data_IF_040345120325
#
_entry.id   IF_040345120325
#
_cell.length_a   1.000
_cell.length_b   1.000
_cell.length_c   1.000
_cell.angle_alpha   90.00
_cell.angle_beta   90.00
_cell.angle_gamma   90.00
#
_symmetry.space_group_name_H-M   'P 1'
#
loop_
_entity.id
_entity.type
_entity.pdbx_description
1 polymer ?
#
# COMPACT_ATOMS: atom_id res chain seq x y z
N UNK A 1 8.66 10.72 21.52
CA UNK A 1 7.99 10.06 20.79
C UNK A 1 6.19 10.07 20.61
N UNK A 2 5.67 10.82 22.13
CA UNK A 2 4.74 11.25 22.30
C UNK A 2 3.62 11.25 21.10
N UNK A 3 4.57 13.66 20.46
CA UNK A 3 4.08 14.05 19.48
C UNK A 3 3.89 13.34 18.17
N UNK A 4 5.38 12.32 17.97
CA UNK A 4 5.08 11.63 16.72
C UNK A 4 3.69 10.81 16.73
N UNK A 5 3.53 9.98 17.48
CA UNK A 5 2.30 8.87 17.63
C UNK A 5 0.85 9.77 17.62
N UNK A 6 0.73 11.43 18.00
CA UNK A 6 -0.02 11.77 17.73
C UNK A 6 -0.16 12.64 16.47
N UNK A 7 0.66 13.00 15.67
CA UNK A 7 0.95 13.11 14.27
C UNK A 7 -0.11 12.24 13.63
N UNK A 8 0.08 10.94 13.57
CA UNK A 8 0.16 9.90 13.12
C UNK A 8 -0.85 9.62 13.11
N UNK A 9 -1.78 9.56 14.43
CA UNK A 9 -3.59 9.37 14.91
C UNK A 9 -4.12 10.16 13.92
N UNK A 10 -3.96 11.56 14.04
CA UNK A 10 -4.40 12.46 13.01
C UNK A 10 -4.58 12.39 11.93
N UNK A 11 -3.44 11.82 11.12
CA UNK A 11 -3.05 11.50 9.63
C UNK A 11 -4.22 10.65 9.35
N UNK A 12 -4.12 9.89 10.26
CA UNK A 12 -4.93 8.25 9.88
C UNK A 12 -6.85 9.31 10.25
N UNK A 13 -7.10 9.78 11.55
CA UNK A 13 -8.45 10.30 10.74
C UNK A 13 -8.87 11.03 9.85
N UNK A 14 -7.30 11.88 9.35
CA UNK A 14 -7.39 12.56 8.02
C UNK A 14 -7.77 11.67 6.91
N UNK A 15 -7.16 10.71 6.64
CA UNK A 15 -7.30 10.07 5.88
C UNK A 15 -8.97 9.66 6.10
N UNK A 16 -9.55 9.09 6.88
CA UNK A 16 -10.80 8.57 6.53
C UNK A 16 -11.51 9.65 6.44
N UNK A 17 -11.78 10.57 6.88
CA UNK A 17 -12.37 12.02 6.71
C UNK A 17 -12.40 12.47 5.10
N UNK A 18 -11.35 12.29 4.71
CA UNK A 18 -10.68 12.28 3.12
C UNK A 18 -11.58 11.20 2.15
N UNK A 19 -11.61 10.32 2.61
CA UNK A 19 -12.39 9.08 1.90
C UNK A 19 -13.99 8.89 2.09
N UNK A 20 -14.47 9.53 3.13
CA UNK A 20 -15.85 9.70 3.70
C UNK A 20 -16.19 10.80 2.55
N UNK A 21 -15.41 12.36 2.63
CA UNK A 21 -16.03 13.11 1.54
C UNK A 21 -15.58 12.66 -0.10
N UNK A 22 -15.53 11.37 -0.04
CA UNK A 22 -14.60 11.06 -1.50
C UNK A 22 -16.07 10.36 -1.68
N UNK A 23 -16.33 9.55 -0.54
CA UNK A 23 -17.93 8.55 -1.06
C UNK A 23 -19.08 9.47 -1.42
N UNK A 24 -19.24 10.57 -0.11
CA UNK A 24 -20.44 11.55 0.02
C UNK A 24 -20.63 12.00 -1.92
N UNK A 25 -19.54 12.63 -2.56
CA UNK A 25 -19.00 13.30 -3.33
C UNK A 25 -19.07 12.62 -4.57
N UNK A 26 -18.89 11.15 -4.56
CA UNK A 26 -19.54 9.95 -5.84
C UNK A 26 -21.05 10.00 -5.64
N UNK A 27 -21.80 10.17 -4.68
CA UNK A 27 -23.14 10.03 -4.66
C UNK A 27 -23.50 11.43 -5.59
N UNK A 28 -22.83 12.46 -5.24
CA UNK A 28 -23.13 14.23 -6.13
C UNK A 28 -23.11 13.64 -7.58
N UNK A 29 -22.89 13.00 -8.46
CA UNK A 29 -22.51 12.59 -9.32
C UNK A 29 -20.88 12.95 -9.85
N UNK A 30 -20.61 13.60 -8.83
CA UNK A 30 -18.74 14.39 -8.75
C UNK A 30 -17.70 12.54 -9.06
N UNK A 31 -17.95 12.02 -10.11
CA UNK A 31 -17.47 10.30 -9.82
C UNK A 31 -16.04 10.26 -9.76
N UNK A 32 -15.16 11.62 -10.71
CA UNK A 32 -13.83 11.70 -10.87
C UNK A 32 -13.23 12.22 -9.41
N UNK A 33 -13.46 13.42 -8.70
CA UNK A 33 -13.34 13.94 -7.77
C UNK A 33 -13.13 12.67 -6.83
N UNK A 34 -14.71 12.37 -6.33
CA UNK A 34 -14.91 11.11 -5.22
C UNK A 34 -13.83 10.15 -5.24
N UNK A 35 -13.92 9.67 -6.74
CA UNK A 35 -12.85 8.44 -6.74
C UNK A 35 -11.03 8.82 -5.99
N UNK A 36 -10.77 10.14 -6.66
CA UNK A 36 -9.60 10.20 -5.98
C UNK A 36 -9.20 11.07 -4.87
N UNK A 37 -10.19 11.02 -4.33
CA UNK A 37 -10.69 11.43 -2.38
C UNK A 37 -10.53 10.09 -1.69
N UNK A 38 -11.17 9.39 -2.34
CA UNK A 38 -10.97 7.75 -1.79
C UNK A 38 -10.03 6.90 -1.86
N UNK A 39 -9.20 7.07 -2.83
CA UNK A 39 -7.47 6.49 -3.23
C UNK A 39 -6.91 7.30 -1.99
N UNK A 40 -6.95 8.46 -2.39
CA UNK A 40 -5.73 9.56 -1.68
C UNK A 40 -5.75 8.99 -0.01
N UNK A 41 -7.64 9.20 0.39
CA UNK A 41 -7.62 8.51 2.00
C UNK A 41 -6.88 7.61 2.12
N UNK A 42 -7.10 5.94 1.52
CA UNK A 42 -7.11 5.21 1.41
C UNK A 42 -5.17 4.60 1.77
N UNK A 43 -4.95 5.32 0.26
CA UNK A 43 -3.65 5.33 0.88
C UNK A 43 -2.51 6.19 2.13
N UNK A 44 -3.49 7.52 2.29
CA UNK A 44 -3.15 7.97 3.24
C UNK A 44 -3.35 7.03 5.28
N UNK A 45 -4.05 6.86 5.17
CA UNK A 45 -4.56 5.83 6.43
C UNK A 45 -3.83 4.46 6.30
N UNK A 46 -3.58 3.99 5.56
CA UNK A 46 -2.73 2.54 5.16
C UNK A 46 -1.57 2.54 5.87
N UNK A 47 -0.75 3.95 4.92
CA UNK A 47 0.55 4.31 5.50
C UNK A 47 0.52 4.76 6.78
N UNK A 48 -0.45 5.81 7.55
CA UNK A 48 -0.51 5.90 9.03
C UNK A 48 -0.40 4.61 9.92
N UNK A 49 -1.07 3.80 9.60
CA UNK A 49 -1.75 2.54 10.41
C UNK A 49 -0.19 1.70 10.22
N UNK A 50 0.32 1.46 9.13
CA UNK A 50 1.61 0.49 9.55
C UNK A 50 2.50 1.34 10.74
N UNK A 51 2.67 2.70 9.93
CA UNK A 51 3.45 3.11 11.20
C UNK A 51 3.57 3.29 12.43
N UNK A 52 2.11 3.32 12.90
CA UNK A 52 1.79 3.16 14.32
C UNK A 52 1.64 1.49 14.93
N UNK A 53 1.47 0.47 14.06
CA UNK A 53 2.00 -0.84 14.33
C UNK A 53 3.14 -0.91 14.37
N UNK A 54 4.26 -0.45 13.15
CA UNK A 54 5.43 -0.92 13.68
C UNK A 54 6.33 0.06 15.01
N UNK A 55 5.54 1.39 15.26
CA UNK A 55 5.88 2.24 16.58
C UNK A 55 5.39 1.49 18.03
N UNK A 56 4.64 0.53 17.43
CA UNK A 56 4.03 -0.42 19.19
C UNK A 56 4.82 -1.70 19.08
N UNK A 57 4.85 -2.27 17.90
CA UNK A 57 5.77 -3.53 18.08
C UNK A 57 7.56 -3.36 18.24
N UNK A 58 8.04 -2.26 17.77
CA UNK A 58 9.55 -1.81 18.12
C UNK A 58 9.17 -1.37 19.49
N UNK A 59 8.17 -1.03 20.76
CA UNK A 59 7.98 -1.11 21.94
C UNK A 59 7.49 -1.81 22.43
N UNK A 60 7.22 -3.10 22.13
CA UNK A 60 6.86 -4.52 23.12
C UNK A 60 7.79 -5.48 22.99
N UNK A 61 8.52 -5.47 21.63
CA UNK A 61 9.57 -6.14 21.27
C UNK A 61 11.10 -5.95 20.57
N UNK A 62 11.40 -5.04 21.56
CA UNK A 62 12.99 -4.35 21.44
C UNK A 62 14.02 -4.96 21.03
N UNK A 63 13.95 -6.48 20.89
CA UNK A 63 14.92 -7.46 20.89
C UNK A 63 15.07 -7.89 19.47
N UNK A 64 13.80 -8.43 19.40
CA UNK A 64 13.65 -8.71 17.93
C UNK A 64 13.51 -8.02 16.93
N UNK A 65 13.57 -6.44 17.11
CA UNK A 65 13.02 -5.42 15.89
C UNK A 65 14.94 -4.92 15.80
N UNK A 66 15.77 -5.06 17.15
CA UNK A 66 17.09 -4.77 16.77
C UNK A 66 17.76 -6.92 15.67
N UNK A 67 17.28 -7.34 15.43
CA UNK A 67 17.55 -8.53 15.76
C UNK A 67 17.05 -8.59 13.55
N UNK A 68 16.31 -8.11 13.21
CA UNK A 68 15.64 -7.57 12.26
C UNK A 68 16.66 -6.60 11.69
N UNK A 69 17.01 -5.99 12.17
CA UNK A 69 17.63 -4.38 11.76
C UNK A 69 19.54 -4.81 11.52
N UNK A 70 19.80 -5.80 12.12
CA UNK A 70 21.12 -6.97 11.77
C UNK A 70 21.01 -7.65 10.60
N UNK A 71 19.72 -8.20 10.17
CA UNK A 71 19.67 -9.25 9.27
C UNK A 71 19.33 -8.68 8.10
N UNK A 72 19.03 -7.48 8.26
CA UNK A 72 18.47 -6.30 6.84
C UNK A 72 19.55 -5.87 6.24
N UNK A 73 21.00 -5.53 7.33
CA UNK A 73 22.47 -5.35 6.70
C UNK A 73 22.90 -6.29 6.38
N UNK A 74 22.71 -7.61 6.19
CA UNK A 74 23.27 -8.70 5.75
C UNK A 74 23.19 -9.11 4.00
N UNK A 75 23.50 -8.12 3.02
CA UNK A 75 22.60 -7.41 1.85
C UNK A 75 23.35 -8.54 1.02
N UNK A 76 23.92 -9.41 1.04
CA UNK A 76 25.16 -8.94 -0.66
C UNK A 76 24.52 -10.03 -1.53
N UNK A 77 23.85 -11.33 -0.91
CA UNK A 77 23.46 -12.33 -2.32
C UNK A 77 22.17 -12.37 -2.32
N UNK A 78 21.12 -11.54 -1.41
CA UNK A 78 19.51 -11.33 -1.70
C UNK A 78 19.30 -10.61 -2.67
N UNK A 79 20.19 -9.26 -2.84
CA UNK A 79 19.86 -7.61 -3.27
C UNK A 79 19.97 -7.93 -4.56
N UNK A 80 20.69 -8.88 -5.31
CA UNK A 80 21.04 -8.62 -6.72
C UNK A 80 20.07 -9.24 -7.51
N UNK A 81 19.34 -10.31 -7.13
CA UNK A 81 18.40 -11.05 -8.07
C UNK A 81 16.79 -10.64 -6.92
N UNK A 82 16.67 -9.71 -5.68
CA UNK A 82 15.28 -9.45 -5.42
C UNK A 82 15.46 -8.10 -6.25
N UNK A 83 16.39 -7.56 -6.31
CA UNK A 83 15.88 -5.97 -7.34
C UNK A 83 15.44 -5.59 -8.19
N UNK A 84 16.37 -7.11 -8.85
CA UNK A 84 16.19 -7.14 -10.15
C UNK A 84 14.57 -7.83 -11.01
N UNK A 85 14.40 -8.30 -9.53
CA UNK A 85 12.90 -8.94 -9.74
C UNK A 85 11.72 -8.19 -9.28
N UNK A 86 12.23 -7.34 -8.09
CA UNK A 86 10.95 -6.53 -8.01
C UNK A 86 10.70 -5.19 -8.64
N UNK A 87 12.08 -4.75 -9.35
CA UNK A 87 12.35 -3.55 -10.10
C UNK A 87 11.26 -3.76 -11.63
N UNK A 88 11.30 -5.31 -12.23
CA UNK A 88 10.12 -5.37 -13.17
C UNK A 88 8.55 -5.33 -12.66
N UNK A 89 8.53 -6.13 -11.63
CA UNK A 89 7.23 -6.31 -10.83
C UNK A 89 6.47 -4.89 -11.00
N UNK A 90 7.64 -3.76 -10.07
CA UNK A 90 7.03 -2.67 -9.68
C UNK A 90 6.89 -1.39 -11.29
N UNK A 91 7.08 -2.21 -12.25
CA UNK A 91 6.99 -1.35 -13.47
C UNK A 91 5.44 -1.76 -13.90
N UNK A 92 5.60 -3.01 -13.82
CA UNK A 92 4.08 -3.55 -14.26
C UNK A 92 2.93 -3.24 -13.30
N UNK A 93 3.25 -3.20 -12.53
CA UNK A 93 2.54 -2.20 -11.11
C UNK A 93 1.97 -1.07 -11.53
N UNK A 94 2.94 -0.42 -11.79
CA UNK A 94 2.79 1.40 -12.06
C UNK A 94 1.96 1.35 -13.42
N UNK A 95 2.31 0.15 -14.35
CA UNK A 95 1.56 0.27 -16.07
C UNK A 95 0.30 -0.29 -15.74
N UNK A 96 -0.29 -1.39 -14.95
CA UNK A 96 -1.81 -1.64 -14.44
C UNK A 96 -2.20 -0.29 -13.84
N UNK A 97 -1.91 0.23 -12.65
CA UNK A 97 -2.63 1.01 -12.43
C UNK A 97 -3.06 2.38 -13.27
N UNK A 98 -1.42 2.71 -14.13
CA UNK A 98 -2.34 4.00 -14.98
C UNK A 98 -2.85 3.12 -15.96
N UNK A 99 -3.21 2.06 -16.24
CA UNK A 99 -4.28 1.82 -17.62
C UNK A 99 -5.37 1.57 -16.62
N UNK A 100 -6.06 1.18 -15.10
CA UNK A 100 -7.09 1.45 -14.31
C UNK A 100 -7.68 2.87 -14.59
N UNK A 101 -6.38 3.95 -13.91
CA UNK A 101 -6.26 5.25 -13.89
C UNK A 101 -7.49 5.85 -15.65
N UNK A 102 -6.98 5.39 -16.69
CA UNK A 102 -7.18 6.22 -17.84
C UNK A 102 -8.52 5.27 -18.08
N UNK A 103 -8.83 4.16 -17.50
CA UNK A 103 -10.38 3.79 -17.79
C UNK A 103 -11.54 4.32 -17.03
N UNK A 104 -11.22 4.62 -15.65
CA UNK A 104 -11.58 5.43 -14.55
C UNK A 104 -11.68 6.69 -15.12
N UNK A 105 -11.10 8.02 -15.64
CA UNK A 105 -11.06 8.93 -16.72
C UNK A 105 -11.73 9.14 -17.57
N UNK A 106 -11.84 8.00 -18.26
CA UNK A 106 -12.74 7.68 -19.79
C UNK A 106 -13.96 7.59 -18.78
N UNK A 107 -15.28 8.17 -19.83
CA UNK A 107 -16.44 7.80 -19.91
C UNK A 107 -17.26 6.20 -20.43
N UNK A 108 -16.23 5.65 -20.04
CA UNK A 108 -16.12 3.93 -20.35
C UNK A 108 -17.14 3.43 -19.47
N UNK A 109 -17.30 2.14 -18.95
CA UNK A 109 -18.26 1.24 -17.90
C UNK A 109 -17.22 0.98 -17.02
N UNK A 110 -17.44 1.01 -15.94
CA UNK A 110 -15.98 0.52 -14.59
C UNK A 110 -16.07 -0.55 -14.50
N UNK A 111 -16.52 -1.75 -15.04
CA UNK A 111 -16.27 -3.26 -14.73
C UNK A 111 -14.82 -3.37 -15.37
N UNK A 112 -13.89 -3.04 -16.53
CA UNK A 112 -12.89 -3.16 -16.99
C UNK A 112 -11.67 -2.67 -15.71
N UNK A 113 -11.89 -1.29 -15.14
CA UNK A 113 -11.62 -0.74 -14.33
C UNK A 113 -11.19 -1.82 -13.10
N UNK A 114 -12.37 -2.44 -12.31
CA UNK A 114 -12.62 -3.95 -11.33
C UNK A 114 -11.94 -5.13 -11.54
N UNK A 115 -11.74 -5.12 -13.12
CA UNK A 115 -10.76 -6.54 -13.13
C UNK A 115 -9.38 -6.01 -13.45
N UNK A 116 -8.81 -4.79 -13.37
CA UNK A 116 -7.61 -4.58 -13.59
C UNK A 116 -7.11 -4.57 -12.20
N UNK A 117 -7.90 -3.85 -11.21
CA UNK A 117 -7.43 -3.89 -9.63
C UNK A 117 -7.54 -5.65 -9.37
N UNK A 118 -8.75 -5.86 -9.53
CA UNK A 118 -8.79 -7.35 -9.12
C UNK A 118 -7.12 -8.73 -9.37
N UNK A 119 -6.82 -8.31 -10.67
CA UNK A 119 -5.96 -8.81 -11.08
C UNK A 119 -4.69 -8.56 -10.75
N UNK A 120 -4.72 -6.65 -9.69
CA UNK A 120 -3.36 -6.32 -9.24
C UNK A 120 -3.39 -7.01 -8.09
N UNK A 121 -4.57 -7.28 -7.10
CA UNK A 121 -4.87 -7.78 -5.92
C UNK A 121 -4.55 -9.26 -5.96
N UNK A 122 -4.55 -10.34 -6.60
CA UNK A 122 -4.33 -11.27 -7.18
C UNK A 122 -2.54 -11.90 -7.03
N UNK A 123 -2.10 -10.77 -7.61
CA UNK A 123 -0.83 -10.98 -8.22
C UNK A 123 0.12 -10.80 -6.80
N UNK A 124 -0.22 -9.25 -6.22
CA UNK A 124 0.36 -8.87 -4.81
C UNK A 124 0.03 -9.89 -3.53
N UNK A 125 -1.19 -10.42 -3.68
CA UNK A 125 -1.25 -11.66 -3.17
C UNK A 125 -0.16 -13.08 -2.95
N UNK A 126 -0.54 -13.35 -4.72
CA UNK A 126 1.07 -14.16 -4.85
C UNK A 126 2.34 -14.54 -4.22
N UNK A 127 2.74 -12.73 -4.09
CA UNK A 127 4.63 -12.34 -4.00
C UNK A 127 4.34 -12.04 -2.63
N UNK A 128 3.57 -11.59 -2.03
CA UNK A 128 3.08 -12.36 -0.45
C UNK A 128 3.52 -13.51 0.04
N UNK A 129 2.93 -14.67 -0.60
CA UNK A 129 2.80 -15.85 0.00
C UNK A 129 4.18 -16.24 -0.86
N UNK A 130 4.99 -16.27 -1.80
CA UNK A 130 6.09 -16.35 -2.24
C UNK A 130 7.20 -15.96 -1.44
N UNK A 131 7.33 -14.42 -0.90
CA UNK A 131 8.15 -14.03 0.10
C UNK A 131 7.92 -14.63 1.47
N UNK A 132 6.57 -15.08 1.82
CA UNK A 132 6.62 -15.76 3.42
C UNK A 132 6.91 -17.15 3.29
N UNK A 133 6.31 -18.00 2.22
CA UNK A 133 7.80 -19.48 1.54
C UNK A 133 8.85 -19.40 1.65
N UNK A 134 9.21 -18.23 1.06
CA UNK A 134 11.00 -18.61 0.93
C UNK A 134 11.22 -17.69 1.93
N UNK A 135 10.91 -17.05 2.93
CA UNK A 135 11.85 -17.03 4.25
C UNK A 135 11.64 -17.76 5.40
N UNK A 136 11.01 -18.89 4.94
CA UNK A 136 10.95 -19.84 6.09
C UNK A 136 12.22 -20.85 5.22
N UNK A 137 11.83 -21.26 4.53
CA UNK A 137 13.15 -21.95 3.38
C UNK A 137 14.52 -21.75 3.25
N UNK A 138 15.15 -20.59 3.64
CA UNK A 138 16.36 -20.26 4.11
C UNK A 138 16.49 -19.59 5.14
#
# INVERSE_FOLDING_TARGET
MKNKKGLMIAGWLAGVALASIGVISGIRNLRGYGGVCIIAGSILQSGCLNRLQRISYEKEFPELAREQEIERRDERNTLIHSRAKAKSADFLHWTLLAAAALVFFGKGPLWPAGLLIGIFAIKCMIEWYYVYKYQKEM
#
